data_IF_456726535678
#
_entry.id   IF_456726535678
#
_cell.length_a   1.000
_cell.length_b   1.000
_cell.length_c   1.000
_cell.angle_alpha   90.00
_cell.angle_beta   90.00
_cell.angle_gamma   90.00
#
_symmetry.space_group_name_H-M   'P 1'
#
loop_
_entity.id
_entity.type
_entity.pdbx_description
1 polymer ?
#
# COMPACT_ATOMS: atom_id res chain seq x y z
N UNK A 1 9.05 -8.70 18.67
CA UNK A 1 7.73 -9.17 17.45
C UNK A 1 7.29 -8.38 16.81
N UNK A 2 7.62 -7.73 15.65
CA UNK A 2 7.52 -6.56 14.98
C UNK A 2 5.60 -5.91 15.08
N UNK A 3 5.35 -4.58 16.03
CA UNK A 3 4.34 -4.48 15.86
C UNK A 3 3.79 -3.91 14.80
N UNK A 4 2.60 -4.64 14.06
CA UNK A 4 1.84 -4.72 13.15
C UNK A 4 0.27 -3.74 13.04
N UNK A 5 0.32 -3.70 14.57
CA UNK A 5 -1.39 -2.87 14.61
C UNK A 5 -1.51 -1.58 13.91
N UNK A 6 -0.75 -0.93 13.99
CA UNK A 6 -0.59 0.51 12.75
C UNK A 6 -1.40 -0.13 11.46
N UNK A 7 -0.79 -1.06 10.77
CA UNK A 7 -0.72 -1.27 9.35
C UNK A 7 -2.07 -2.46 9.64
N UNK A 8 -2.83 -2.91 10.18
CA UNK A 8 -4.21 -3.57 10.25
C UNK A 8 -5.36 -2.28 10.07
N UNK A 9 -4.84 -1.12 11.15
CA UNK A 9 -5.88 0.01 11.18
C UNK A 9 -5.84 0.66 10.00
N UNK A 10 -4.97 0.86 9.24
CA UNK A 10 -4.91 1.69 8.02
C UNK A 10 -5.62 0.97 7.16
N UNK A 11 -4.95 -0.47 6.99
CA UNK A 11 -6.07 -1.56 5.93
C UNK A 11 -7.36 -1.44 5.53
N UNK A 12 -8.14 -1.68 7.11
CA UNK A 12 -8.99 -1.86 7.96
C UNK A 12 -9.75 -0.25 7.41
N UNK A 13 -9.22 1.21 7.97
CA UNK A 13 -9.20 2.42 7.00
C UNK A 13 -9.26 2.44 5.53
N UNK A 14 -8.80 1.91 4.96
CA UNK A 14 -9.01 1.76 3.14
C UNK A 14 -9.54 1.02 2.82
N UNK A 15 -10.36 0.00 3.24
CA UNK A 15 -11.61 -0.97 3.30
C UNK A 15 -12.94 -0.04 3.39
N UNK A 16 -13.15 0.33 4.64
CA UNK A 16 -14.16 1.20 4.64
C UNK A 16 -14.46 2.62 4.04
N UNK A 17 -13.26 3.17 3.52
CA UNK A 17 -13.08 4.19 2.77
C UNK A 17 -13.77 4.20 1.20
N UNK A 18 -12.88 2.51 0.92
CA UNK A 18 -13.69 1.65 -0.48
C UNK A 18 -14.86 2.10 -0.72
N UNK A 19 -15.50 0.93 0.53
CA UNK A 19 -16.88 1.19 1.01
C UNK A 19 -18.30 2.06 0.67
N UNK A 20 -17.27 3.52 1.21
CA UNK A 20 -18.01 4.40 1.12
C UNK A 20 -18.15 5.76 -0.53
N UNK A 21 -17.06 5.74 -0.38
CA UNK A 21 -16.69 5.41 -1.81
C UNK A 21 -18.01 4.74 -2.91
N UNK A 22 -17.60 3.55 -3.16
CA UNK A 22 -18.55 3.00 -3.66
C UNK A 22 -19.91 3.33 -3.45
N UNK A 23 -20.58 3.58 -2.06
CA UNK A 23 -22.44 3.64 -2.40
C UNK A 23 -22.70 5.03 -2.97
N UNK A 24 -21.86 6.26 -3.30
CA UNK A 24 -22.15 7.16 -4.03
C UNK A 24 -20.46 7.85 -4.11
N UNK A 25 -20.41 7.57 -6.04
CA UNK A 25 -19.19 7.87 -6.09
C UNK A 25 -19.34 9.58 -6.19
N UNK A 26 -19.88 9.98 -6.52
CA UNK A 26 -20.10 11.24 -6.78
C UNK A 26 -19.81 12.12 -5.80
N UNK A 27 -19.95 11.76 -4.69
CA UNK A 27 -19.10 12.47 -3.44
C UNK A 27 -17.81 12.29 -3.79
N UNK A 28 -17.74 13.57 -3.93
CA UNK A 28 -15.80 14.37 -3.91
C UNK A 28 -15.05 13.97 -3.22
N UNK A 29 -15.67 14.78 -1.58
CA UNK A 29 -15.07 14.85 -0.34
C UNK A 29 -14.75 13.50 0.00
N UNK A 30 -15.75 12.55 -0.03
CA UNK A 30 -15.12 10.89 0.31
C UNK A 30 -14.69 10.37 -1.20
N UNK A 31 -14.42 10.80 -2.16
CA UNK A 31 -13.09 10.47 -3.21
C UNK A 31 -11.87 10.88 -2.83
N UNK A 32 -11.89 12.15 -1.92
CA UNK A 32 -10.46 12.75 -2.06
C UNK A 32 -10.39 12.29 -0.27
N UNK A 33 -11.16 12.13 0.29
CA UNK A 33 -10.97 11.07 1.82
C UNK A 33 -10.28 9.61 1.47
N UNK A 34 -10.77 9.14 0.34
CA UNK A 34 -10.32 7.61 0.18
C UNK A 34 -8.72 7.67 -0.74
N UNK A 35 -8.54 8.68 -1.91
CA UNK A 35 -7.15 8.77 -1.78
C UNK A 35 -6.53 8.92 -0.75
N UNK A 36 -6.95 10.11 0.24
CA UNK A 36 -5.85 10.43 1.51
C UNK A 36 -5.70 9.05 2.33
N UNK A 37 -6.73 8.12 2.35
CA UNK A 37 -6.61 6.85 2.89
C UNK A 37 -5.72 5.70 1.84
N UNK A 38 -5.59 5.80 0.89
CA UNK A 38 -4.67 5.06 0.17
C UNK A 38 -3.32 5.38 0.01
N UNK A 39 -2.79 6.65 0.36
CA UNK A 39 -1.09 6.57 0.59
C UNK A 39 -0.70 6.74 1.77
N UNK A 40 -1.48 6.95 2.83
CA UNK A 40 -1.03 6.29 3.96
C UNK A 40 -1.06 5.03 4.09
N UNK A 41 -1.85 4.46 3.54
CA UNK A 41 -2.19 2.93 3.54
C UNK A 41 -0.29 2.34 2.38
N UNK A 42 -0.17 2.88 1.60
CA UNK A 42 0.88 2.89 0.79
C UNK A 42 1.80 3.35 1.31
N UNK A 43 2.36 4.23 2.07
CA UNK A 43 3.53 4.41 3.48
C UNK A 43 3.95 3.11 4.18
N UNK A 44 3.07 3.21 4.52
CA UNK A 44 3.04 1.96 6.15
C UNK A 44 3.14 0.48 5.61
N UNK A 45 2.72 0.07 4.64
CA UNK A 45 2.51 -0.80 3.78
C UNK A 45 3.87 -1.62 3.49
N UNK A 46 4.41 -0.28 2.79
CA UNK A 46 6.49 -0.07 2.61
C UNK A 46 7.02 0.06 3.67
N UNK A 47 6.86 0.63 4.89
CA UNK A 47 7.53 1.23 5.60
C UNK A 47 7.61 -0.23 6.28
N UNK A 48 6.58 -1.27 7.00
CA UNK A 48 6.34 -2.06 7.39
C UNK A 48 7.08 -3.35 6.88
N UNK A 49 6.81 -3.65 5.31
CA UNK A 49 7.13 -4.86 4.71
C UNK A 49 8.80 -3.96 4.59
N UNK A 50 9.43 -2.98 5.20
CA UNK A 50 11.03 -3.29 5.41
C UNK A 50 11.18 -3.27 6.15
N UNK A 51 11.15 -3.20 7.57
CA UNK A 51 10.80 -3.11 8.89
C UNK A 51 11.00 -5.04 9.15
N UNK A 52 9.72 -5.59 8.39
CA UNK A 52 9.55 -6.67 8.59
C UNK A 52 11.24 -7.37 8.10
N UNK A 53 11.47 -7.48 6.99
CA UNK A 53 12.52 -7.94 6.13
C UNK A 53 13.83 -7.42 6.83
N UNK A 54 13.61 -6.57 7.80
CA UNK A 54 15.22 -6.06 8.23
C UNK A 54 15.71 -6.87 9.48
N UNK A 55 13.89 -7.05 10.19
CA UNK A 55 14.32 -7.68 11.30
C UNK A 55 14.30 -9.63 11.30
N UNK A 56 14.00 -9.71 9.66
CA UNK A 56 14.63 -11.56 9.59
C UNK A 56 15.41 -12.07 8.91
N UNK A 57 16.36 -9.97 8.70
CA UNK A 57 17.64 -11.00 7.88
C UNK A 57 18.50 -10.78 9.17
N UNK A 58 19.65 -11.61 8.37
CA UNK A 58 21.19 -11.91 8.90
C UNK A 58 21.56 -10.80 8.70
N UNK A 59 21.70 -10.15 7.81
CA UNK A 59 22.59 -8.83 7.59
C UNK A 59 21.35 -7.24 7.69
N UNK A 60 20.97 -7.00 8.59
CA UNK A 60 19.66 -5.69 8.38
C UNK A 60 20.14 -4.72 7.46
N UNK A 61 21.21 -4.25 8.13
CA UNK A 61 21.64 -2.64 7.44
C UNK A 61 22.01 -2.46 5.79
N UNK A 62 21.77 -4.04 4.59
CA UNK A 62 21.86 -4.43 3.41
C UNK A 62 20.53 -3.22 3.41
N UNK A 63 18.76 -3.30 3.93
CA UNK A 63 17.71 -2.67 3.63
C UNK A 63 17.65 -1.56 3.51
N UNK A 64 18.81 -0.40 4.31
CA UNK A 64 19.15 0.50 4.08
C UNK A 64 19.36 1.52 2.66
N UNK A 65 19.76 0.10 2.04
CA UNK A 65 20.83 1.00 1.18
C UNK A 65 20.54 0.01 -0.72
N UNK A 66 19.72 -1.20 -0.51
CA UNK A 66 18.49 -1.59 -1.74
C UNK A 66 17.29 -0.68 -2.10
N UNK A 67 17.64 -0.58 -3.68
CA UNK A 67 16.81 -0.64 -4.50
C UNK A 67 15.29 -0.93 -4.04
N UNK A 68 13.97 -0.06 -3.92
CA UNK A 68 12.91 -0.57 -4.07
C UNK A 68 12.18 -1.39 -4.91
N UNK A 69 12.55 -1.86 -6.30
CA UNK A 69 12.61 -3.36 -6.55
C UNK A 69 13.47 -3.94 -6.20
N UNK A 70 14.47 -4.30 -5.43
CA UNK A 70 15.10 -5.41 -4.82
C UNK A 70 14.52 -5.65 -3.64
N UNK A 71 13.69 -4.63 -2.90
CA UNK A 71 13.16 -4.79 -1.50
C UNK A 71 11.68 -5.43 -2.18
N UNK A 72 11.24 -5.44 -2.56
CA UNK A 72 9.91 -5.96 -3.34
C UNK A 72 10.61 -7.33 -3.89
N UNK A 73 11.28 -7.67 -4.59
CA UNK A 73 12.32 -8.54 -4.93
C UNK A 73 12.12 -9.88 -3.68
N UNK A 74 13.11 -9.51 -2.75
CA UNK A 74 13.27 -9.95 -2.19
C UNK A 74 12.18 -10.47 -1.03
N UNK A 75 10.74 -9.73 -1.11
CA UNK A 75 9.68 -9.70 0.05
C UNK A 75 8.92 -10.83 -0.97
N UNK A 76 8.94 -10.58 -2.48
CA UNK A 76 8.14 -11.89 -2.91
C UNK A 76 9.00 -13.70 -2.93
N UNK A 77 10.58 -13.34 -2.86
CA UNK A 77 11.47 -14.42 -2.27
C UNK A 77 10.79 -15.42 -1.05
N UNK A 78 9.97 -14.73 -0.01
CA UNK A 78 9.50 -14.93 1.17
C UNK A 78 8.03 -15.20 1.21
N UNK A 79 7.47 -15.10 0.28
CA UNK A 79 6.18 -15.36 -0.26
C UNK A 79 4.88 -13.53 0.51
N UNK A 80 5.44 -13.00 0.81
CA UNK A 80 5.38 -11.49 1.60
C UNK A 80 4.22 -10.75 1.07
N UNK A 81 3.90 -11.06 -0.54
CA UNK A 81 3.72 -10.06 -1.47
C UNK A 81 2.30 -11.08 -2.35
N UNK A 82 1.31 -10.33 -2.57
CA UNK A 82 0.61 -11.10 -3.50
C UNK A 82 0.93 -10.74 -5.39
N UNK A 83 1.26 -9.21 -5.10
CA UNK A 83 1.72 -8.59 -6.70
C UNK A 83 3.33 -9.04 -6.76
N UNK A 84 3.70 -9.01 -8.03
CA UNK A 84 5.34 -8.51 -8.24
C UNK A 84 6.21 -6.87 -8.23
N UNK A 85 6.73 -6.96 -8.78
CA UNK A 85 7.86 -5.74 -8.98
C UNK A 85 6.43 -4.79 -9.78
N UNK A 86 5.84 -5.27 -11.21
CA UNK A 86 4.94 -4.68 -11.75
C UNK A 86 4.10 -3.94 -11.11
N UNK A 87 3.18 -4.56 -10.25
CA UNK A 87 2.47 -3.95 -9.50
C UNK A 87 2.65 -2.97 -8.55
N UNK A 88 3.84 -3.12 -7.67
CA UNK A 88 4.10 -2.61 -6.89
C UNK A 88 5.11 -1.34 -7.20
N UNK A 89 5.75 -1.58 -8.76
CA UNK A 89 5.91 0.12 -9.55
C UNK A 89 4.49 0.31 -9.75
N UNK A 90 3.19 0.17 -10.15
CA UNK A 90 1.91 1.05 -10.33
C UNK A 90 1.90 1.37 -9.06
N UNK A 91 1.38 0.48 -7.98
CA UNK A 91 1.24 1.62 -6.77
C UNK A 91 2.27 2.43 -6.40
N UNK A 92 3.56 2.31 -6.66
CA UNK A 92 4.09 3.86 -6.41
C UNK A 92 3.97 4.86 -7.65
N UNK A 93 3.81 4.72 -9.01
CA UNK A 93 3.34 5.47 -9.70
C UNK A 93 2.08 6.16 -9.72
N UNK A 94 0.88 5.50 -9.39
CA UNK A 94 -0.09 6.21 -8.97
C UNK A 94 -0.25 7.33 -7.79
N UNK A 95 0.40 6.49 -6.71
CA UNK A 95 0.59 7.32 -5.52
C UNK A 95 0.87 8.62 -5.73
N UNK A 96 2.52 8.50 -6.74
CA UNK A 96 3.07 9.58 -7.24
C UNK A 96 2.25 10.89 -7.97
N UNK A 97 0.87 10.55 -8.55
CA UNK A 97 -0.11 11.03 -9.09
C UNK A 97 -0.74 11.47 -7.48
N UNK A 98 -0.87 11.02 -6.79
CA UNK A 98 -1.80 11.68 -5.43
C UNK A 98 -1.85 12.99 -5.22
N UNK A 99 -0.46 13.79 -5.68
CA UNK A 99 -0.23 14.80 -5.14
C UNK A 99 -0.97 16.17 -6.43
N UNK A 100 -1.29 15.31 -7.46
CA UNK A 100 -2.26 16.06 -8.51
C UNK A 100 -3.75 15.90 -8.91
N UNK A 101 -4.12 15.37 -7.85
CA UNK A 101 -6.05 15.18 -7.63
C UNK A 101 -6.99 16.07 -7.40
N UNK A 102 -6.19 17.32 -7.94
CA UNK A 102 -7.37 18.51 -7.44
C UNK A 102 -7.84 18.24 -9.45
N UNK A 103 -6.87 17.98 -10.31
CA UNK A 103 -7.54 17.15 -11.58
C UNK A 103 -8.90 16.10 -11.51
N UNK A 104 -9.57 16.29 -11.88
CA UNK A 104 -10.61 15.57 -11.73
C UNK A 104 -10.25 13.94 -12.79
N UNK A 105 -9.78 14.28 -13.70
CA UNK A 105 -9.34 12.90 -14.20
C UNK A 105 -8.38 11.87 -13.67
N UNK A 106 -7.50 12.91 -12.92
CA UNK A 106 -6.29 12.23 -12.23
C UNK A 106 -7.07 11.04 -11.05
N UNK A 107 -8.01 12.22 -10.04
CA UNK A 107 -8.62 11.36 -9.25
C UNK A 107 -9.18 10.20 -9.27
N UNK A 108 -9.73 10.38 -10.45
CA UNK A 108 -10.60 8.96 -11.35
C UNK A 108 -9.76 7.77 -11.28
N UNK A 109 -8.85 8.41 -12.11
CA UNK A 109 -7.44 7.40 -12.12
C UNK A 109 -6.57 6.63 -11.10
N UNK A 110 -6.53 7.66 -10.20
CA UNK A 110 -5.96 6.80 -8.90
C UNK A 110 -6.93 5.84 -8.01
N UNK A 111 -8.54 6.60 -8.01
CA UNK A 111 -9.45 5.85 -7.08
C UNK A 111 -9.66 3.88 -7.94
N UNK A 112 -9.49 4.24 -9.19
CA UNK A 112 -9.78 2.98 -10.10
C UNK A 112 -8.41 1.86 -9.73
N UNK A 113 -7.58 1.97 -9.20
CA UNK A 113 -6.52 0.90 -8.76
C UNK A 113 -6.22 0.75 -7.51
N UNK A 114 -6.65 1.66 -6.73
CA UNK A 114 -7.21 1.23 -5.11
C UNK A 114 -7.81 -0.32 -4.45
N UNK A 115 -8.85 -0.97 -5.36
CA UNK A 115 -9.39 -2.02 -5.14
C UNK A 115 -8.22 -2.89 -4.81
N UNK A 116 -7.40 -3.11 -6.23
CA UNK A 116 -6.23 -3.58 -6.44
C UNK A 116 -5.10 -3.83 -5.40
N UNK A 117 -4.73 -2.77 -4.71
CA UNK A 117 -3.67 -2.55 -3.69
C UNK A 117 -4.52 -2.71 -2.54
N UNK A 118 -5.77 -2.24 -2.38
CA UNK A 118 -6.22 -2.93 -1.12
C UNK A 118 -6.39 -4.58 -0.88
N UNK A 119 -6.72 -5.56 -1.67
CA UNK A 119 -5.99 -6.65 -1.39
C UNK A 119 -4.43 -6.81 -1.61
N UNK A 120 -3.87 -6.41 -2.34
CA UNK A 120 -2.26 -6.18 -1.65
C UNK A 120 -2.04 -6.09 -0.07
N UNK A 121 -2.42 -5.01 0.52
CA UNK A 121 -2.53 -4.45 1.91
C UNK A 121 -2.95 -5.47 2.47
N UNK A 122 -3.94 -6.21 2.44
CA UNK A 122 -4.84 -7.56 3.00
C UNK A 122 -3.98 -8.45 3.39
N UNK A 123 -3.59 -9.14 2.02
CA UNK A 123 -2.29 -10.18 1.81
C UNK A 123 -0.89 -9.52 2.43
N UNK A 124 -0.48 -9.07 2.71
CA UNK A 124 0.66 -8.65 3.16
C UNK A 124 0.59 -8.49 4.72
N UNK A 125 -0.28 -7.62 4.90
CA UNK A 125 -1.03 -7.56 6.64
C UNK A 125 -0.95 -9.18 7.08
N UNK A 126 -1.86 -9.93 6.40
CA UNK A 126 -1.73 -11.43 7.04
C UNK A 126 -0.59 -12.33 7.04
N UNK A 127 -0.14 -11.80 6.31
CA UNK A 127 1.71 -12.73 6.53
C UNK A 127 2.52 -12.24 7.19
N UNK A 128 2.53 -10.66 7.52
CA UNK A 128 3.07 -10.21 9.21
C UNK A 128 2.43 -10.43 10.08
N UNK A 129 1.53 -11.47 10.21
CA UNK A 129 0.56 -11.64 11.00
C UNK A 129 1.25 -12.92 11.62
N UNK A 130 1.66 -13.83 10.97
CA UNK A 130 1.86 -15.55 11.25
C UNK A 130 3.48 -15.37 11.73
#
# INVERSE_FOLDING_TARGET
MLDITPLKNVVLRLDEGLKRYQSDISDTQIRDGLIQRFEFTYELSHKMLKRYLESVSPTPDLFDKISFQELIRRANEQDLLLGNWTDWRQYREIRSRTGHTYDENIAVEVVADIPKFLTEAIYLTEKLEK
#
